data_IF_428467735362
#
_entry.id   IF_428467735362
#
_cell.length_a   1.000
_cell.length_b   1.000
_cell.length_c   1.000
_cell.angle_alpha   90.00
_cell.angle_beta   90.00
_cell.angle_gamma   90.00
#
_symmetry.space_group_name_H-M   'P 1'
#
loop_
_entity.id
_entity.type
_entity.pdbx_description
1 polymer ?
#
# COMPACT_ATOMS: atom_id res chain seq x y z
N UNK A 1 -23.06 -6.28 -26.10
CA UNK A 1 -21.42 -6.10 -25.96
C UNK A 1 -21.00 -7.19 -25.19
N UNK A 2 -20.52 -8.03 -26.13
CA UNK A 2 -19.95 -9.58 -25.68
C UNK A 2 -18.90 -9.64 -26.05
N UNK A 3 -17.82 -8.81 -26.65
CA UNK A 3 -16.60 -8.86 -27.58
C UNK A 3 -15.30 -9.39 -27.00
N UNK A 4 -15.93 -9.73 -25.53
CA UNK A 4 -14.46 -10.00 -25.14
C UNK A 4 -14.60 -11.35 -24.46
N UNK A 5 -16.33 -11.85 -23.80
CA UNK A 5 -16.72 -13.18 -23.39
C UNK A 5 -16.68 -14.29 -24.14
N UNK A 6 -16.70 -14.33 -25.28
CA UNK A 6 -17.12 -15.61 -26.59
C UNK A 6 -15.43 -16.64 -26.29
N UNK A 7 -14.40 -16.08 -26.13
CA UNK A 7 -13.03 -16.58 -26.16
C UNK A 7 -13.02 -17.10 -24.95
N UNK A 8 -12.92 -16.50 -23.68
CA UNK A 8 -13.05 -16.97 -22.74
C UNK A 8 -14.16 -17.97 -22.28
N UNK A 9 -15.08 -18.52 -22.45
CA UNK A 9 -15.78 -19.51 -22.49
C UNK A 9 -15.35 -20.53 -22.76
N UNK A 10 -14.46 -20.15 -24.52
CA UNK A 10 -13.98 -21.58 -25.30
C UNK A 10 -12.65 -21.81 -24.63
N UNK A 11 -11.49 -21.04 -23.46
CA UNK A 11 -10.55 -21.19 -22.81
C UNK A 11 -11.04 -22.15 -21.91
N UNK A 12 -12.41 -21.94 -20.85
CA UNK A 12 -12.83 -22.97 -20.42
C UNK A 12 -12.71 -24.29 -19.87
N UNK A 13 -13.02 -24.84 -20.95
CA UNK A 13 -12.80 -26.40 -20.66
C UNK A 13 -11.36 -27.18 -20.76
N UNK A 14 -10.33 -25.89 -21.49
CA UNK A 14 -8.83 -26.11 -21.94
C UNK A 14 -8.36 -25.87 -20.33
N UNK A 15 -8.94 -24.91 -19.65
CA UNK A 15 -8.77 -24.64 -17.84
C UNK A 15 -9.12 -26.04 -17.19
N UNK A 16 -10.13 -26.38 -17.27
CA UNK A 16 -10.61 -27.21 -16.78
C UNK A 16 -9.40 -28.25 -16.67
N UNK A 17 -9.09 -29.18 -18.04
CA UNK A 17 -8.46 -30.00 -18.15
C UNK A 17 -6.98 -29.86 -17.60
N UNK A 18 -6.49 -28.70 -18.06
CA UNK A 18 -5.30 -28.25 -17.42
C UNK A 18 -4.63 -28.45 -16.05
N UNK A 19 -5.85 -27.90 -14.92
CA UNK A 19 -5.47 -28.49 -13.91
C UNK A 19 -5.78 -29.87 -13.65
N UNK A 20 -5.91 -30.99 -14.33
CA UNK A 20 -5.71 -32.61 -14.39
C UNK A 20 -4.34 -32.95 -15.08
N UNK A 21 -3.96 -32.02 -16.13
CA UNK A 21 -3.40 -32.64 -16.79
C UNK A 21 -2.06 -32.15 -16.38
N UNK A 22 -1.01 -33.49 -16.59
CA UNK A 22 0.52 -32.79 -16.22
C UNK A 22 1.68 -33.12 -17.70
N UNK A 23 2.81 -33.23 -17.66
CA UNK A 23 3.69 -33.56 -19.18
C UNK A 23 3.46 -33.62 -20.05
N UNK A 24 3.32 -35.12 -20.75
CA UNK A 24 2.73 -34.95 -22.00
C UNK A 24 1.27 -34.95 -22.50
N UNK A 25 0.31 -35.11 -20.93
CA UNK A 25 -1.15 -34.59 -21.29
C UNK A 25 -1.37 -32.61 -21.66
N UNK A 26 -0.29 -32.33 -20.82
CA UNK A 26 -0.27 -30.87 -21.19
C UNK A 26 0.01 -29.88 -21.99
N UNK A 27 1.39 -31.05 -22.50
CA UNK A 27 1.71 -31.13 -24.10
C UNK A 27 0.97 -31.29 -24.93
N UNK A 28 0.07 -31.95 -25.21
CA UNK A 28 -0.96 -32.12 -26.20
C UNK A 28 -2.16 -31.09 -25.89
N UNK A 29 -2.42 -31.29 -24.84
CA UNK A 29 -3.43 -29.68 -24.32
C UNK A 29 -3.06 -28.31 -24.85
N UNK A 30 -1.95 -28.07 -24.88
CA UNK A 30 -0.96 -27.02 -25.67
C UNK A 30 -1.21 -26.72 -27.10
N UNK A 31 -0.82 -28.34 -28.09
CA UNK A 31 -1.48 -28.56 -29.62
C UNK A 31 -3.01 -28.80 -29.65
N UNK A 32 -3.73 -28.80 -28.99
CA UNK A 32 -4.90 -28.23 -28.98
C UNK A 32 -5.75 -27.05 -29.08
N UNK A 33 -5.29 -26.81 -27.58
CA UNK A 33 -5.64 -25.15 -27.28
C UNK A 33 -5.01 -24.47 -28.72
N UNK A 34 -3.46 -24.65 -28.95
CA UNK A 34 -3.51 -23.45 -30.38
C UNK A 34 -3.62 -23.67 -31.59
N UNK A 35 -4.57 -25.36 -31.92
CA UNK A 35 -4.99 -25.37 -32.42
C UNK A 35 -7.11 -24.93 -32.98
N UNK A 36 -7.66 -24.71 -31.26
CA UNK A 36 -8.36 -24.83 -31.79
C UNK A 36 -9.10 -23.42 -31.96
N UNK A 37 -10.32 -22.88 -33.16
CA UNK A 37 -10.39 -21.60 -33.45
C UNK A 37 -11.22 -20.91 -32.34
N UNK A 38 -10.94 -19.60 -32.32
CA UNK A 38 -11.63 -18.77 -31.29
C UNK A 38 -10.80 -18.43 -30.18
N UNK A 39 -9.84 -19.38 -29.72
CA UNK A 39 -8.87 -19.15 -28.17
C UNK A 39 -7.77 -18.36 -28.43
N UNK A 40 -7.70 -17.24 -28.52
CA UNK A 40 -6.49 -15.95 -28.61
C UNK A 40 -5.49 -15.53 -27.99
N UNK A 41 -6.37 -15.80 -26.33
CA UNK A 41 -5.99 -15.66 -25.16
C UNK A 41 -5.19 -16.58 -24.58
N UNK A 42 -3.81 -16.90 -24.18
CA UNK A 42 -3.16 -17.73 -23.79
C UNK A 42 -2.61 -17.38 -22.07
N UNK A 43 -2.37 -16.04 -21.90
CA UNK A 43 -2.38 -15.84 -20.37
C UNK A 43 -2.68 -16.87 -18.93
N UNK A 44 -3.48 -17.07 -19.33
CA UNK A 44 -4.02 -17.44 -18.05
C UNK A 44 -3.65 -19.61 -18.33
N UNK A 45 -3.44 -19.83 -19.00
CA UNK A 45 -2.99 -21.24 -19.57
C UNK A 45 -1.19 -20.83 -19.16
N UNK A 46 -0.52 -20.22 -19.91
CA UNK A 46 0.74 -19.87 -19.48
C UNK A 46 1.20 -19.42 -17.77
N UNK A 47 0.42 -18.79 -16.80
CA UNK A 47 0.02 -19.06 -15.53
C UNK A 47 -0.10 -19.87 -14.60
N UNK A 48 -0.30 -21.08 -14.84
CA UNK A 48 -0.67 -22.17 -14.31
C UNK A 48 0.64 -23.30 -14.36
N UNK A 49 0.77 -23.73 -13.10
CA UNK A 49 2.16 -24.53 -12.53
C UNK A 49 2.59 -25.38 -13.58
N UNK A 50 1.52 -25.98 -13.73
CA UNK A 50 1.38 -27.38 -14.54
C UNK A 50 2.18 -27.38 -15.62
N UNK A 51 1.81 -26.09 -17.02
CA UNK A 51 2.61 -25.21 -17.66
C UNK A 51 4.20 -25.01 -17.77
N UNK A 52 4.11 -24.17 -16.45
CA UNK A 52 5.40 -23.75 -15.76
C UNK A 52 6.50 -24.80 -15.32
N UNK A 53 5.98 -26.01 -15.01
CA UNK A 53 6.52 -27.09 -14.82
C UNK A 53 7.14 -27.85 -16.16
N UNK A 54 6.45 -27.70 -17.42
CA UNK A 54 7.25 -28.07 -18.73
C UNK A 54 8.32 -27.44 -19.12
N UNK A 55 8.22 -26.44 -18.68
CA UNK A 55 9.34 -25.42 -19.05
C UNK A 55 10.64 -26.13 -18.21
N UNK A 56 10.64 -26.95 -17.72
CA UNK A 56 11.82 -27.70 -16.72
C UNK A 56 12.05 -29.01 -17.37
N UNK A 57 11.31 -29.39 -17.83
CA UNK A 57 11.17 -30.80 -18.65
C UNK A 57 12.28 -30.61 -20.03
N UNK A 58 13.05 -31.44 -20.68
CA UNK A 58 13.70 -30.56 -21.71
C UNK A 58 12.88 -31.90 -22.76
N UNK A 59 11.90 -32.77 -22.79
CA UNK A 59 11.40 -33.09 -23.72
C UNK A 59 9.93 -32.61 -24.21
N UNK A 60 9.59 -31.72 -23.18
CA UNK A 60 8.39 -30.75 -23.58
C UNK A 60 8.53 -29.20 -23.90
N UNK A 61 9.44 -28.50 -23.10
CA UNK A 61 10.25 -27.68 -23.27
C UNK A 61 10.08 -26.68 -24.62
N UNK A 62 9.81 -27.45 -25.98
CA UNK A 62 9.79 -26.90 -27.11
C UNK A 62 8.40 -26.57 -27.56
N UNK A 63 7.17 -27.09 -26.51
CA UNK A 63 5.82 -27.52 -26.69
C UNK A 63 5.33 -25.48 -25.32
N UNK A 64 6.10 -25.54 -24.49
CA UNK A 64 6.19 -24.50 -24.07
C UNK A 64 6.67 -22.88 -24.79
N UNK A 65 7.86 -23.09 -25.37
CA UNK A 65 8.28 -22.26 -26.49
C UNK A 65 7.29 -22.23 -27.25
N UNK A 66 6.39 -23.02 -27.98
CA UNK A 66 5.55 -22.51 -28.70
C UNK A 66 4.50 -21.89 -28.14
N UNK A 67 3.85 -22.05 -27.00
CA UNK A 67 2.92 -21.24 -26.07
C UNK A 67 3.28 -19.85 -26.01
N UNK A 68 4.90 -19.64 -25.49
CA UNK A 68 5.24 -18.04 -25.33
C UNK A 68 5.51 -17.53 -26.85
N UNK A 69 5.22 -17.88 -27.88
CA UNK A 69 5.20 -17.33 -29.02
C UNK A 69 3.73 -17.27 -29.69
N UNK A 70 3.24 -17.80 -29.02
CA UNK A 70 1.67 -17.63 -29.87
C UNK A 70 1.45 -16.76 -28.51
N UNK A 71 1.49 -16.03 -27.03
CA UNK A 71 1.32 -15.56 -26.56
C UNK A 71 1.82 -14.00 -27.45
N UNK A 72 3.16 -13.99 -27.18
CA UNK A 72 3.70 -12.95 -27.39
C UNK A 72 4.53 -12.38 -28.63
N UNK A 73 4.48 -13.30 -29.53
CA UNK A 73 5.82 -13.28 -30.50
C UNK A 73 4.74 -13.35 -31.49
N UNK A 74 5.68 -13.19 -32.73
CA UNK A 74 4.75 -12.75 -34.10
C UNK A 74 5.50 -14.14 -35.43
N UNK A 75 4.98 -13.97 -36.33
CA UNK A 75 4.49 -15.05 -37.30
C UNK A 75 6.52 -14.77 -37.70
N UNK A 76 7.23 -13.81 -38.15
CA UNK A 76 8.45 -13.46 -38.52
C UNK A 76 9.37 -14.09 -37.20
N UNK A 77 8.79 -14.18 -36.24
CA UNK A 77 9.67 -14.46 -35.40
C UNK A 77 10.03 -16.36 -34.81
N UNK A 78 8.57 -16.78 -35.49
CA UNK A 78 8.67 -17.98 -36.02
C UNK A 78 9.38 -18.72 -37.07
N UNK A 79 9.76 -17.60 -37.97
CA UNK A 79 10.60 -18.12 -39.33
C UNK A 79 12.04 -17.96 -39.01
N UNK A 80 12.23 -17.54 -38.00
CA UNK A 80 13.61 -17.62 -37.35
C UNK A 80 13.96 -18.22 -36.28
N UNK A 81 13.17 -18.85 -35.52
CA UNK A 81 13.36 -20.05 -34.22
C UNK A 81 12.66 -21.67 -35.29
N UNK A 82 12.39 -21.45 -36.51
CA UNK A 82 11.92 -22.89 -36.33
C UNK A 82 12.33 -24.36 -36.42
N UNK A 83 14.07 -24.10 -35.99
CA UNK A 83 14.53 -24.90 -35.72
C UNK A 83 14.03 -25.40 -34.15
N UNK A 84 14.05 -24.64 -33.28
CA UNK A 84 13.88 -25.13 -32.08
C UNK A 84 12.49 -25.31 -31.97
N UNK A 85 11.36 -25.13 -32.79
CA UNK A 85 9.85 -26.09 -32.28
C UNK A 85 9.47 -26.76 -33.08
N UNK A 86 8.28 -27.46 -32.42
CA UNK A 86 7.90 -27.98 -33.11
C UNK A 86 6.76 -28.17 -34.45
N UNK A 87 7.28 -28.56 -35.82
CA UNK A 87 6.50 -28.34 -36.61
C UNK A 87 4.76 -28.31 -36.21
N UNK A 88 4.57 -26.53 -36.77
CA UNK A 88 3.18 -26.30 -36.99
C UNK A 88 2.00 -27.33 -37.84
N UNK A 89 0.88 -27.18 -37.20
CA UNK A 89 0.09 -27.48 -38.37
C UNK A 89 -0.47 -26.04 -38.91
N UNK A 90 -1.65 -26.52 -39.83
CA UNK A 90 -2.20 -24.95 -40.85
C UNK A 90 -2.93 -24.52 -40.28
N UNK A 91 -3.62 -25.01 -39.68
CA UNK A 91 -4.44 -24.36 -38.83
C UNK A 91 -3.77 -22.96 -37.29
N UNK A 92 -2.81 -23.79 -36.52
CA UNK A 92 -1.59 -22.86 -36.23
C UNK A 92 -1.09 -21.73 -36.72
N UNK A 93 -0.82 -21.93 -38.04
CA UNK A 93 -0.07 -21.28 -38.80
C UNK A 93 -0.96 -19.91 -39.29
N UNK A 94 -2.11 -20.20 -39.76
CA UNK A 94 -3.33 -19.47 -39.89
C UNK A 94 -3.51 -18.40 -38.55
N UNK A 95 -4.13 -19.29 -37.45
CA UNK A 95 -3.74 -18.36 -36.37
C UNK A 95 -2.78 -17.20 -35.98
N UNK A 96 -1.82 -18.24 -36.04
CA UNK A 96 -0.07 -16.99 -35.55
C UNK A 96 -0.39 -16.10 -36.75
N UNK A 97 -0.62 -16.39 -37.83
CA UNK A 97 -0.91 -15.42 -38.95
C UNK A 97 -1.97 -14.05 -38.59
N UNK A 98 -3.44 -14.61 -37.96
CA UNK A 98 -4.08 -13.78 -37.46
C UNK A 98 -3.96 -12.85 -36.17
N UNK A 99 -2.76 -13.56 -35.38
CA UNK A 99 -2.04 -12.73 -33.89
C UNK A 99 -1.20 -11.95 -34.53
N UNK A 100 -0.80 -11.86 -35.21
CA UNK A 100 0.45 -11.05 -36.05
C UNK A 100 -0.08 -9.93 -37.04
N UNK A 101 -1.77 -10.01 -37.22
CA UNK A 101 -2.24 -9.44 -37.93
C UNK A 101 -2.82 -8.05 -36.77
N UNK A 102 -3.26 -8.61 -35.28
CA UNK A 102 -3.31 -8.35 -34.55
C UNK A 102 -2.03 -7.06 -33.99
N UNK A 103 -1.40 -7.91 -33.85
CA UNK A 103 -0.14 -6.96 -32.94
C UNK A 103 0.33 -6.08 -34.11
N UNK A 104 0.12 -5.98 -35.33
CA UNK A 104 0.10 -5.24 -36.51
C UNK A 104 -0.70 -3.50 -36.02
N UNK A 105 -1.76 -3.95 -36.05
CA UNK A 105 -3.57 -3.74 -35.54
C UNK A 105 -3.34 -2.99 -34.37
N UNK A 106 -2.36 -2.75 -33.69
CA UNK A 106 -2.35 -2.35 -32.34
C UNK A 106 -0.99 -1.13 -32.17
N UNK A 107 -0.13 -1.27 -33.67
CA UNK A 107 1.45 -0.45 -33.18
C UNK A 107 0.20 0.79 -34.36
N UNK A 108 -0.42 0.33 -35.52
CA UNK A 108 -1.27 1.13 -36.55
C UNK A 108 -2.45 1.09 -36.69
N UNK A 109 -2.87 1.96 -37.16
CA UNK A 109 -4.44 1.85 -37.70
C UNK A 109 -4.72 1.54 -38.96
N UNK A 110 -3.84 2.17 -39.73
CA UNK A 110 -4.15 2.16 -41.67
C UNK A 110 -2.63 1.23 -42.03
N UNK A 111 -2.92 -0.14 -42.02
CA UNK A 111 -2.21 -0.96 -42.91
C UNK A 111 -2.09 -1.71 -43.97
N UNK A 112 -1.02 -0.90 -44.88
CA UNK A 112 -0.62 -0.98 -46.44
C UNK A 112 -0.39 -2.57 -46.77
N UNK A 113 -1.39 -3.28 -47.90
CA UNK A 113 -0.92 -4.48 -47.89
C UNK A 113 0.75 -5.15 -48.10
N UNK A 114 1.60 -4.04 -48.77
CA UNK A 114 2.82 -4.34 -49.00
C UNK A 114 3.28 -4.64 -47.39
N UNK A 115 3.18 -3.89 -46.72
CA UNK A 115 3.53 -4.13 -45.47
C UNK A 115 3.30 -5.58 -44.73
N UNK A 116 1.87 -6.04 -45.10
CA UNK A 116 0.95 -7.19 -44.01
C UNK A 116 1.67 -8.46 -45.63
N UNK A 117 1.67 -8.39 -46.28
CA UNK A 117 2.57 -9.34 -47.32
C UNK A 117 3.60 -9.72 -46.69
N UNK A 118 4.83 -9.16 -46.66
CA UNK A 118 5.83 -9.50 -46.33
C UNK A 118 6.34 -9.61 -44.95
N UNK A 119 5.44 -9.28 -43.99
CA UNK A 119 5.53 -9.62 -42.39
C UNK A 119 4.32 -10.85 -42.49
N UNK A 120 3.46 -11.87 -43.15
CA UNK A 120 2.74 -12.75 -43.09
C UNK A 120 3.42 -13.87 -44.10
N UNK A 121 4.17 -13.75 -44.84
CA UNK A 121 4.59 -14.34 -46.08
C UNK A 121 4.01 -15.00 -46.56
N UNK A 122 2.91 -14.08 -47.26
CA UNK A 122 1.76 -14.15 -48.23
C UNK A 122 2.17 -14.26 -49.48
N UNK A 123 1.68 -15.40 -50.30
CA UNK A 123 2.07 -14.72 -52.38
C UNK A 123 1.09 -14.10 -53.12
N UNK A 124 0.00 -13.90 -52.43
CA UNK A 124 -0.93 -13.62 -52.85
C UNK A 124 -2.29 -12.55 -52.48
N UNK A 125 -2.45 -11.20 -52.89
CA UNK A 125 -3.33 -10.49 -51.89
C UNK A 125 -4.62 -10.73 -51.57
N UNK A 126 -5.06 -12.11 -52.51
CA UNK A 126 -6.29 -12.76 -52.25
C UNK A 126 -6.41 -13.52 -51.20
N UNK A 127 -5.19 -14.30 -50.86
CA UNK A 127 -5.06 -15.44 -49.47
C UNK A 127 -4.94 -14.05 -48.12
N UNK A 128 -4.40 -12.59 -48.37
CA UNK A 128 -4.62 -11.93 -47.83
C UNK A 128 -5.73 -11.40 -46.91
N UNK A 129 -6.68 -11.26 -47.91
CA UNK A 129 -7.97 -10.67 -47.99
C UNK A 129 -8.62 -11.64 -47.63
N UNK A 130 -9.02 -13.08 -47.57
CA UNK A 130 -9.73 -13.86 -46.82
C UNK A 130 -9.41 -14.15 -45.54
N UNK A 131 -8.10 -14.04 -45.23
CA UNK A 131 -7.66 -14.50 -44.18
C UNK A 131 -7.90 -13.12 -43.22
N UNK A 132 -8.34 -11.92 -43.37
CA UNK A 132 -8.29 -10.11 -43.10
C UNK A 132 -10.36 -11.13 -42.82
N UNK A 133 -10.67 -11.48 -43.85
CA UNK A 133 -12.44 -11.82 -44.16
C UNK A 133 -12.53 -12.77 -42.37
N UNK A 134 -11.59 -14.04 -42.49
CA UNK A 134 -11.67 -14.42 -41.55
C UNK A 134 -11.75 -14.09 -39.76
N UNK A 135 -10.95 -13.42 -39.86
CA UNK A 135 -10.38 -12.32 -38.82
C UNK A 135 -11.50 -11.47 -38.53
N UNK A 136 -11.94 -10.66 -38.83
CA UNK A 136 -13.05 -10.12 -38.92
C UNK A 136 -14.26 -11.65 -38.43
N UNK A 137 -14.64 -12.23 -39.11
CA UNK A 137 -15.84 -13.42 -39.04
C UNK A 137 -15.72 -14.03 -37.49
N UNK A 138 -14.34 -13.95 -37.08
CA UNK A 138 -14.14 -14.84 -35.43
C UNK A 138 -14.23 -13.84 -34.84
N UNK A 139 -14.45 -12.20 -34.98
CA UNK A 139 -14.79 -10.82 -34.58
C UNK A 139 -13.45 -10.22 -33.67
N UNK A 140 -12.15 -10.89 -34.27
CA UNK A 140 -10.87 -10.39 -33.55
C UNK A 140 -10.32 -8.64 -34.14
N UNK A 141 -10.49 -8.85 -35.26
CA UNK A 141 -10.86 -7.23 -36.11
C UNK A 141 -12.14 -6.67 -36.50
N UNK A 142 -12.14 -5.66 -36.22
CA UNK A 142 -13.13 -4.67 -36.95
C UNK A 142 -12.69 -3.82 -38.23
N UNK A 143 -12.52 -3.94 -39.46
CA UNK A 143 -12.23 -2.67 -39.75
C UNK A 143 -12.77 -2.89 -41.70
N UNK A 144 -12.07 -1.70 -41.96
CA UNK A 144 -12.38 -1.61 -44.05
C UNK A 144 -11.01 -1.78 -44.59
N UNK A 145 -12.00 -3.02 -45.51
CA UNK A 145 -10.82 -3.18 -46.73
C UNK A 145 -10.95 -1.91 -48.03
N UNK A 146 -9.51 -1.10 -48.00
CA UNK A 146 -9.35 0.05 -49.31
C UNK A 146 -8.81 -0.87 -50.36
N UNK A 147 -9.61 -1.44 -51.56
CA UNK A 147 -8.63 -2.33 -52.47
C UNK A 147 -7.78 -1.15 -53.49
N UNK A 148 -8.43 -0.23 -53.09
CA UNK A 148 -7.81 1.06 -54.09
C UNK A 148 -7.23 1.46 -53.84
N UNK A 149 -6.85 1.77 -52.67
CA UNK A 149 -5.77 2.33 -52.09
C UNK A 149 -4.38 1.24 -51.69
N UNK A 150 -5.09 -0.11 -51.24
CA UNK A 150 -4.21 -0.78 -51.06
C UNK A 150 -4.09 -1.35 -49.50
N UNK A 151 -4.97 -0.61 -48.43
CA UNK A 151 -5.13 -0.37 -47.40
C UNK A 151 -6.17 -1.22 -46.72
N UNK A 152 -5.71 -1.77 -45.65
CA UNK A 152 -6.82 -2.29 -44.52
C UNK A 152 -6.62 -0.95 -42.90
N UNK A 153 -7.86 -0.38 -43.00
CA UNK A 153 -8.46 0.55 -42.32
C UNK A 153 -8.90 -0.26 -41.08
N UNK A 154 -8.20 -0.23 -39.74
CA UNK A 154 -8.68 -0.60 -38.50
C UNK A 154 -9.17 -0.09 -37.68
N UNK A 155 -10.66 -0.44 -37.06
CA UNK A 155 -11.35 0.30 -36.02
C UNK A 155 -11.46 -0.17 -34.39
N UNK A 156 -11.10 -1.22 -34.91
CA UNK A 156 -11.16 -2.37 -33.29
C UNK A 156 -10.47 -3.45 -33.74
N UNK A 157 -9.94 -3.53 -32.66
CA UNK A 157 -8.71 -5.02 -32.79
C UNK A 157 -8.78 -5.47 -31.54
N UNK A 158 -8.98 -6.77 -31.12
CA UNK A 158 -8.73 -7.51 -29.84
C UNK A 158 -7.79 -7.37 -29.22
N UNK A 159 -7.40 -7.64 -27.90
CA UNK A 159 -6.10 -7.20 -26.84
C UNK A 159 -5.68 -8.58 -27.01
N UNK A 160 -4.28 -8.39 -27.33
CA UNK A 160 -3.34 -9.83 -27.28
C UNK A 160 -2.62 -9.95 -25.88
N UNK A 161 -2.13 -10.97 -25.51
CA UNK A 161 -1.82 -11.22 -24.20
C UNK A 161 -0.75 -10.16 -23.98
N UNK A 162 -0.73 -9.53 -23.03
CA UNK A 162 1.23 -8.80 -22.32
C UNK A 162 1.80 -9.35 -21.53
N UNK A 163 3.45 -9.57 -22.22
CA UNK A 163 4.06 -9.61 -21.61
C UNK A 163 5.05 -9.02 -20.37
N UNK A 164 4.72 -9.76 -19.46
CA UNK A 164 5.13 -9.21 -18.01
C UNK A 164 6.72 -8.46 -18.02
N UNK A 165 6.29 -7.43 -18.17
CA UNK A 165 6.85 -5.68 -18.05
C UNK A 165 6.33 -4.81 -19.20
N UNK A 166 5.25 -4.80 -19.75
CA UNK A 166 5.12 -3.85 -20.57
C UNK A 166 4.01 -3.12 -19.79
N UNK A 167 3.50 -3.69 -19.21
CA UNK A 167 2.03 -3.23 -18.53
C UNK A 167 2.55 -1.70 -18.18
N UNK A 168 3.38 -1.15 -17.25
CA UNK A 168 4.36 0.08 -17.06
C UNK A 168 4.27 0.62 -18.26
N UNK A 169 4.93 0.37 -19.33
CA UNK A 169 4.39 0.92 -20.70
C UNK A 169 3.39 1.25 -21.13
N UNK A 170 2.16 0.72 -21.26
CA UNK A 170 0.90 0.41 -21.17
C UNK A 170 0.35 1.57 -20.06
N UNK A 171 0.55 1.80 -18.90
CA UNK A 171 0.54 2.65 -17.90
C UNK A 171 0.85 4.39 -18.01
N UNK A 172 2.76 4.28 -18.50
CA UNK A 172 2.87 5.39 -19.06
C UNK A 172 2.06 6.01 -20.77
N UNK A 173 1.24 4.78 -20.96
CA UNK A 173 1.03 5.31 -22.20
C UNK A 173 -0.51 5.69 -21.99
N UNK A 174 -1.34 5.35 -21.45
CA UNK A 174 -2.79 5.43 -20.54
C UNK A 174 -2.32 6.96 -19.81
N UNK A 175 -1.44 7.20 -19.35
CA UNK A 175 -1.22 8.71 -18.65
C UNK A 175 -0.94 9.77 -19.52
N UNK A 176 -0.03 8.70 -20.88
CA UNK A 176 -0.07 10.16 -21.65
C UNK A 176 -1.07 10.65 -22.24
N UNK A 177 -1.79 9.45 -22.92
CA UNK A 177 -3.16 9.78 -23.14
C UNK A 177 -4.22 10.79 -22.64
N UNK A 178 -4.52 10.40 -21.41
CA UNK A 178 -5.11 11.06 -20.21
C UNK A 178 -4.60 12.70 -19.90
N UNK A 179 -3.41 12.97 -20.20
CA UNK A 179 -2.72 14.18 -20.09
C UNK A 179 -2.69 14.95 -21.46
N UNK A 180 -2.52 14.27 -22.15
CA UNK A 180 -3.43 14.50 -23.85
C UNK A 180 -4.63 15.04 -24.31
N UNK A 181 -5.62 13.95 -23.43
CA UNK A 181 -6.65 14.64 -23.82
C UNK A 181 -7.29 15.31 -22.88
N UNK A 182 -6.66 15.92 -21.92
CA UNK A 182 -6.46 17.42 -21.01
C UNK A 182 -5.80 18.31 -21.58
N UNK A 183 -5.44 18.49 -22.72
CA UNK A 183 -4.72 19.97 -22.90
C UNK A 183 -5.46 21.07 -23.87
N UNK A 184 -4.72 21.91 -23.81
CA UNK A 184 -4.83 22.62 -22.58
C UNK A 184 -5.95 24.36 -22.23
N UNK A 185 -7.22 23.46 -22.25
CA UNK A 185 -8.15 24.19 -21.82
C UNK A 185 -8.26 24.63 -19.88
N UNK A 186 -7.21 23.59 -19.24
CA UNK A 186 -6.95 24.18 -17.45
C UNK A 186 -6.12 23.73 -17.10
N UNK A 187 -4.71 23.03 -18.01
CA UNK A 187 -3.80 23.13 -17.42
C UNK A 187 -2.19 23.60 -17.10
N UNK A 188 -2.73 25.47 -16.85
CA UNK A 188 -1.65 25.90 -16.69
C UNK A 188 -1.62 26.27 -14.69
N UNK A 189 -2.76 25.93 -14.72
CA UNK A 189 -3.42 25.68 -12.65
C UNK A 189 -3.08 24.57 -12.28
N UNK A 190 -3.42 23.58 -13.08
CA UNK A 190 -3.62 21.98 -12.73
C UNK A 190 -2.40 21.21 -12.53
N UNK A 191 -1.07 21.72 -12.90
CA UNK A 191 -0.30 20.48 -12.92
C UNK A 191 0.71 20.99 -11.67
N UNK A 192 1.17 22.25 -10.74
CA UNK A 192 0.94 22.88 -9.77
C UNK A 192 0.10 22.10 -8.61
N UNK A 193 -1.00 22.80 -8.95
CA UNK A 193 -2.32 22.15 -7.97
C UNK A 193 -2.45 20.54 -7.71
N UNK A 194 -2.15 19.66 -8.42
CA UNK A 194 -1.75 18.17 -8.44
C UNK A 194 -0.65 17.92 -7.40
N UNK A 195 0.74 18.88 -8.16
CA UNK A 195 1.87 18.41 -7.17
C UNK A 195 1.33 18.49 -5.45
N UNK A 196 1.37 19.65 -5.29
CA UNK A 196 1.03 20.61 -3.92
C UNK A 196 -0.58 19.45 -3.45
N UNK A 197 -1.45 19.32 -4.26
CA UNK A 197 -2.18 18.49 -3.30
C UNK A 197 -2.11 17.19 -2.78
N UNK A 198 -0.97 16.33 -3.88
CA UNK A 198 -0.68 15.45 -3.46
C UNK A 198 0.51 15.32 -2.23
N UNK A 199 1.21 16.88 -2.25
CA UNK A 199 2.10 16.94 -1.02
C UNK A 199 1.09 17.49 -0.06
N UNK A 200 0.10 17.88 -0.11
CA UNK A 200 -0.39 18.78 1.17
C UNK A 200 -1.43 17.24 2.00
N UNK A 201 -1.75 16.66 1.02
CA UNK A 201 -2.30 15.00 1.32
C UNK A 201 -1.95 14.48 1.88
N UNK A 202 -0.35 14.01 1.58
CA UNK A 202 0.60 13.47 2.77
C UNK A 202 0.93 14.30 4.04
N UNK A 203 0.92 15.50 3.85
CA UNK A 203 1.23 16.31 5.05
C UNK A 203 0.12 16.40 5.91
N UNK A 204 -1.52 16.25 5.50
CA UNK A 204 -2.28 16.23 6.38
C UNK A 204 -2.50 14.78 7.04
N UNK A 205 -2.21 13.74 6.43
CA UNK A 205 -2.10 12.18 6.81
C UNK A 205 -1.07 12.21 8.39
N UNK A 206 -0.31 13.04 7.95
CA UNK A 206 1.09 12.39 8.42
C UNK A 206 0.80 13.82 9.97
N UNK A 207 0.51 14.59 9.83
CA UNK A 207 -0.40 15.55 10.58
C UNK A 207 -1.42 14.92 11.48
N UNK A 208 -2.63 14.30 11.12
CA UNK A 208 -3.48 13.62 11.74
C UNK A 208 -3.31 11.84 12.65
N UNK A 209 -1.94 11.39 11.93
CA UNK A 209 -0.89 10.57 13.18
C UNK A 209 -0.04 10.81 13.72
N UNK A 210 0.38 12.39 14.09
CA UNK A 210 0.93 12.88 14.66
C UNK A 210 0.17 13.38 16.07
N UNK A 211 -1.24 13.64 15.95
CA UNK A 211 -2.54 14.11 16.57
C UNK A 211 -2.66 12.81 17.33
N UNK A 212 -3.00 11.81 16.39
CA UNK A 212 -3.52 10.49 17.36
C UNK A 212 -2.08 9.75 18.00
N UNK A 213 -0.86 9.79 17.84
CA UNK A 213 0.12 9.30 18.75
C UNK A 213 0.34 10.29 19.85
N UNK A 214 0.04 11.65 19.53
CA UNK A 214 0.16 13.01 20.62
C UNK A 214 -1.10 12.37 21.59
N UNK A 215 -3.00 12.17 21.38
CA UNK A 215 -3.88 11.60 21.59
C UNK A 215 -3.78 10.05 22.60
N UNK A 216 -2.73 9.23 21.96
CA UNK A 216 -2.90 7.80 22.57
C UNK A 216 -1.83 7.75 23.96
N UNK A 217 -0.47 9.17 23.65
CA UNK A 217 0.56 9.61 24.77
C UNK A 217 -0.32 9.96 26.15
N UNK A 218 -1.41 10.52 25.47
CA UNK A 218 -1.81 11.77 26.82
C UNK A 218 -2.90 10.53 27.66
N UNK A 219 -3.69 9.71 26.11
CA UNK A 219 -4.80 8.92 27.22
C UNK A 219 -4.10 8.09 27.82
N UNK A 220 -2.64 7.41 27.24
CA UNK A 220 -1.88 6.70 28.13
C UNK A 220 -1.16 6.86 29.58
N UNK A 221 -0.89 8.22 29.72
CA UNK A 221 -0.83 8.46 30.83
C UNK A 221 -1.71 8.71 31.80
N UNK A 222 -3.05 8.98 31.15
CA UNK A 222 -4.29 9.56 32.15
C UNK A 222 -4.69 8.18 32.62
N UNK A 223 -4.31 7.14 31.96
CA UNK A 223 -4.78 5.77 31.94
C UNK A 223 -3.23 5.15 33.48
N UNK A 224 -2.56 5.61 33.09
CA UNK A 224 -1.45 5.18 33.84
C UNK A 224 -1.86 6.03 35.58
N UNK A 225 -1.86 7.37 35.11
CA UNK A 225 -1.82 7.97 36.68
C UNK A 225 -3.18 7.66 37.27
N UNK A 226 -4.49 7.52 36.82
CA UNK A 226 -6.25 6.52 37.32
C UNK A 226 -5.26 5.11 37.49
N UNK A 227 -4.74 4.43 37.28
CA UNK A 227 -3.82 3.24 37.74
C UNK A 227 -2.91 3.50 38.77
N UNK A 228 -2.18 4.09 38.49
CA UNK A 228 -1.40 4.64 40.13
C UNK A 228 -1.77 5.46 40.95
N UNK A 229 -3.22 5.89 40.82
CA UNK A 229 -4.15 6.41 42.35
C UNK A 229 -4.89 5.36 42.72
N UNK A 230 -4.98 4.30 41.56
CA UNK A 230 -6.26 3.10 42.12
C UNK A 230 -5.15 2.21 42.88
N UNK A 231 -3.99 2.27 42.40
CA UNK A 231 -3.16 1.31 43.34
C UNK A 231 -2.69 1.93 44.54
N UNK A 232 -2.41 2.90 44.74
CA UNK A 232 -2.78 4.25 46.01
C UNK A 232 -3.31 3.85 47.09
N UNK A 233 -4.39 3.75 46.43
CA UNK A 233 -5.60 3.96 47.06
C UNK A 233 -6.08 2.19 47.95
N UNK A 234 -5.62 1.40 47.13
CA UNK A 234 -5.87 -0.09 47.55
C UNK A 234 -4.69 -0.20 48.37
N UNK A 235 -3.62 0.53 48.34
CA UNK A 235 -2.70 0.08 49.12
C UNK A 235 -3.08 0.51 50.54
N UNK A 236 -3.42 2.05 50.36
CA UNK A 236 -3.45 2.41 51.89
C UNK A 236 -4.72 1.80 52.52
N UNK A 237 -5.52 1.08 52.04
CA UNK A 237 -6.88 0.45 52.05
C UNK A 237 -6.67 -0.74 53.29
N UNK A 238 -4.86 -1.21 52.30
CA UNK A 238 -4.66 -2.74 52.65
C UNK A 238 -3.62 -2.20 54.19
N UNK A 239 -2.80 -1.00 53.96
CA UNK A 239 -2.45 -0.87 55.57
C UNK A 239 -3.23 -0.57 56.37
N UNK A 240 -4.46 0.12 55.91
CA UNK A 240 -5.31 0.44 57.32
C UNK A 240 -6.23 -0.51 57.61
N UNK A 241 -6.48 -1.98 57.16
CA UNK A 241 -6.88 -2.77 57.30
C UNK A 241 -6.15 -3.86 58.37
N UNK A 242 -4.50 -3.97 57.70
CA UNK A 242 -3.38 -4.02 58.15
C UNK A 242 -3.11 -3.70 59.69
N UNK A 243 -3.47 -2.13 59.80
CA UNK A 243 -3.39 -1.94 61.24
C UNK A 243 -4.83 -1.65 61.94
N UNK A 244 -5.63 -1.98 61.86
CA UNK A 244 -6.83 -2.41 62.07
C UNK A 244 -6.76 -3.87 62.69
N UNK A 245 -6.36 -4.97 62.01
CA UNK A 245 -6.09 -6.03 62.43
C UNK A 245 -5.13 -6.27 63.39
N UNK A 246 -4.14 -5.38 63.23
CA UNK A 246 -2.75 -4.96 64.52
C UNK A 246 -3.63 -4.58 65.59
N UNK A 247 -4.43 -3.74 65.39
CA UNK A 247 -5.12 -3.05 66.42
C UNK A 247 -6.55 -4.03 67.44
N UNK A 248 -7.18 -4.85 66.27
CA UNK A 248 -7.81 -5.81 66.51
C UNK A 248 -7.11 -6.88 67.34
N UNK A 249 -5.73 -7.66 66.60
CA UNK A 249 -4.88 -8.55 67.30
C UNK A 249 -3.89 -8.07 68.54
N UNK A 250 -4.20 -6.31 68.92
CA UNK A 250 -3.68 -6.22 70.46
C UNK A 250 -4.93 -6.77 71.37
N UNK A 251 -5.20 -7.71 71.45
CA UNK A 251 -5.83 -7.51 72.69
C UNK A 251 -5.18 -7.58 73.58
N UNK A 252 -5.63 -6.76 74.70
CA UNK A 252 -5.13 -7.00 75.97
C UNK A 252 -3.58 -7.48 76.69
N UNK A 253 -2.52 -6.93 76.11
CA UNK A 253 -1.53 -6.44 76.85
C UNK A 253 -1.45 -5.55 78.00
N UNK A 254 -1.75 -6.12 79.11
CA UNK A 254 -1.44 -5.04 80.14
C UNK A 254 -0.45 -4.27 80.00
N UNK A 255 -0.36 -2.98 80.11
CA UNK A 255 1.04 -2.30 80.25
C UNK A 255 -0.03 -1.23 80.58
N UNK A 256 0.60 -0.84 82.04
CA UNK A 256 -0.05 0.00 82.63
C UNK A 256 0.38 1.47 82.02
N UNK A 257 -0.53 1.94 82.03
CA UNK A 257 -0.22 3.59 81.48
C UNK A 257 0.65 4.12 82.82
N UNK A 258 1.89 3.79 82.88
CA UNK A 258 2.72 5.10 83.11
C UNK A 258 2.62 6.14 82.31
N UNK A 259 1.61 7.15 82.72
CA UNK A 259 1.62 8.64 82.71
C UNK A 259 2.53 8.43 83.26
N UNK A 260 3.29 10.34 82.72
CA UNK A 260 4.78 10.76 82.85
C UNK A 260 4.16 11.25 84.44
N UNK A 261 5.27 10.40 85.00
CA UNK A 261 5.45 11.07 86.38
C UNK A 261 5.01 12.77 87.10
N UNK A 262 4.34 12.54 88.14
CA UNK A 262 3.94 14.33 88.72
C UNK A 262 4.97 14.89 88.16
N UNK A 263 6.45 14.63 88.18
CA UNK A 263 7.09 15.40 87.80
C UNK A 263 7.99 15.75 86.91
N UNK A 264 7.84 15.09 85.61
CA UNK A 264 7.37 15.40 84.21
C UNK A 264 6.33 16.22 84.03
N UNK A 265 5.19 16.23 84.30
CA UNK A 265 4.21 16.92 83.89
C UNK A 265 4.64 18.68 84.60
N UNK A 266 5.46 18.48 85.94
CA UNK A 266 6.00 19.40 86.48
C UNK A 266 7.15 20.91 85.58
N UNK A 267 7.91 19.33 85.32
CA UNK A 267 8.94 20.19 84.29
C UNK A 267 8.68 20.38 82.67
N UNK A 268 7.38 20.25 82.43
CA UNK A 268 6.86 20.61 80.77
C UNK A 268 6.30 21.96 81.16
N UNK A 269 5.42 21.93 82.38
CA UNK A 269 4.60 23.08 82.63
C UNK A 269 5.74 24.21 83.00
N UNK A 270 6.87 24.04 83.72
CA UNK A 270 8.19 25.24 84.33
C UNK A 270 9.16 25.22 82.91
N UNK A 271 8.68 24.46 82.14
CA UNK A 271 9.82 24.90 80.69
C UNK A 271 8.55 25.96 79.83
N UNK A 272 7.44 25.48 79.67
CA UNK A 272 6.76 26.49 79.01
C UNK A 272 6.53 27.81 79.84
N UNK A 273 6.52 28.11 81.20
CA UNK A 273 6.97 29.02 81.83
C UNK A 273 8.37 30.01 82.13
N UNK A 274 9.19 29.18 81.69
CA UNK A 274 10.31 29.56 80.93
C UNK A 274 10.34 30.02 79.84
N UNK A 275 9.60 29.65 78.47
CA UNK A 275 9.58 29.83 77.22
C UNK A 275 8.88 31.17 77.46
N UNK A 276 7.42 31.36 77.83
CA UNK A 276 7.00 32.66 78.53
C UNK A 276 7.64 33.68 78.42
N UNK A 277 8.56 33.61 79.76
CA UNK A 277 9.50 34.26 80.40
C UNK A 277 10.13 35.01 79.45
N UNK A 278 10.64 34.21 78.31
CA UNK A 278 11.53 34.75 77.60
C UNK A 278 11.49 35.58 76.19
N UNK A 279 9.84 35.12 76.05
CA UNK A 279 8.69 36.02 75.07
C UNK A 279 8.38 37.17 75.83
N UNK A 280 8.57 37.21 76.74
CA UNK A 280 7.83 38.33 77.11
C UNK A 280 9.35 39.75 77.05
N UNK A 281 10.44 38.75 77.36
CA UNK A 281 11.31 39.76 77.83
C UNK A 281 11.57 40.12 76.68
N UNK A 282 11.97 39.31 75.73
CA UNK A 282 11.84 40.03 73.82
C UNK A 282 10.70 40.77 73.90
N UNK A 283 9.89 40.80 73.66
CA UNK A 283 8.45 41.83 73.37
C UNK A 283 8.98 43.22 74.54
N UNK A 284 9.49 42.89 75.96
CA UNK A 284 10.29 44.41 76.28
C UNK A 284 11.14 44.92 75.79
N UNK A 285 11.94 44.48 75.05
CA UNK A 285 13.39 44.82 74.12
C UNK A 285 12.91 45.52 73.09
N UNK A 286 11.61 44.69 72.25
CA UNK A 286 11.54 45.43 71.11
C UNK A 286 10.74 46.72 71.56
N UNK A 287 9.95 46.51 72.95
CA UNK A 287 9.85 48.29 72.93
C UNK A 287 11.18 49.43 73.61
N UNK A 288 12.08 48.79 73.63
CA UNK A 288 13.05 50.16 73.99
C UNK A 288 13.94 50.51 72.80
N UNK A 289 13.52 49.99 71.88
CA UNK A 289 14.60 50.13 70.32
C UNK A 289 13.84 50.83 69.59
N UNK A 290 12.64 51.44 69.68
CA UNK A 290 11.59 52.22 68.76
C UNK A 290 11.61 53.54 69.22
N UNK A 291 12.14 54.18 69.85
CA UNK A 291 12.85 55.55 70.11
C UNK A 291 13.61 56.20 69.27
N UNK A 292 14.58 55.51 68.67
CA UNK A 292 15.53 56.65 68.46
C UNK A 292 16.06 55.68 66.92
N UNK A 293 15.46 56.22 65.65
CA UNK A 293 15.92 56.32 64.67
C UNK A 293 14.86 57.27 63.63
N UNK A 294 15.39 58.86 63.41
CA UNK A 294 14.54 59.94 62.56
C UNK A 294 14.90 59.40 61.19
N UNK A 295 14.00 59.95 59.73
CA UNK A 295 13.88 59.97 58.83
C UNK A 295 15.27 60.56 57.84
N UNK A 296 15.72 59.61 57.11
CA UNK A 296 16.05 61.01 55.80
C UNK A 296 15.65 60.02 54.90
N UNK A 297 15.69 61.27 53.91
CA UNK A 297 14.46 61.20 52.56
C UNK A 297 14.86 60.34 51.39
N UNK A 298 13.81 59.80 50.72
CA UNK A 298 14.04 59.25 49.03
C UNK A 298 14.92 60.32 48.08
N UNK A 299 15.38 59.62 47.08
CA UNK A 299 14.51 59.42 45.89
C UNK A 299 15.17 58.26 45.01
N UNK A 300 14.38 57.90 44.20
CA UNK A 300 14.38 57.92 42.57
C UNK A 300 15.35 56.64 42.09
N UNK A 301 14.49 55.77 40.87
CA UNK A 301 15.56 55.43 40.00
C UNK A 301 16.00 54.48 39.06
N UNK A 302 15.57 53.05 38.38
CA UNK A 302 16.14 53.05 37.38
C UNK A 302 16.81 51.81 37.19
N UNK A 303 16.64 50.52 36.58
CA UNK A 303 17.33 50.50 35.26
C UNK A 303 17.16 49.05 35.27
N UNK A 304 16.70 48.41 34.35
CA UNK A 304 17.23 47.45 33.02
C UNK A 304 18.36 46.06 33.25
N UNK A 305 17.34 44.62 33.78
CA UNK A 305 17.39 44.20 32.12
C UNK A 305 18.13 43.32 31.85
N UNK A 306 18.13 42.56 31.27
CA UNK A 306 18.45 41.05 30.76
C UNK A 306 18.22 39.83 31.16
N UNK A 307 17.19 38.58 30.26
CA UNK A 307 17.83 38.53 29.07
C UNK A 307 18.86 37.53 29.18
N UNK A 308 18.35 36.37 29.15
CA UNK A 308 19.28 34.92 27.87
C UNK A 308 18.38 34.25 27.97
N UNK A 309 17.89 33.45 27.31
CA UNK A 309 18.35 32.09 26.49
C UNK A 309 18.44 31.32 26.89
#
# INVERSE_FOLDING_TARGET
MEIGTQHVAKLEPFLLMSKAAKGAAAAKLIQDATSAPGVFVFGELLDLPNIQELATHETHSRFYSLLQLFAYKTYADYIQHKDSLPPLNDAQTIKLKQLTLVSLAQDSRILPYNELLRVLDMPTVRELEDLIIDAIYLDIVRGKLDQKEGQFEIEYTMGRDLEPGKLEQLLVSLQNWCVGSTRPMHCAKLTSECRASTTAAVLATLDNKLSELSNRTVTAKTMKEEYDRGYQSTLKEVVDKQKEARNANKTHVFTGRSGLTPAGRAELQREQERQQQRERELRGKDNENDENSMDIDEPAEGSKGKGRK
#
